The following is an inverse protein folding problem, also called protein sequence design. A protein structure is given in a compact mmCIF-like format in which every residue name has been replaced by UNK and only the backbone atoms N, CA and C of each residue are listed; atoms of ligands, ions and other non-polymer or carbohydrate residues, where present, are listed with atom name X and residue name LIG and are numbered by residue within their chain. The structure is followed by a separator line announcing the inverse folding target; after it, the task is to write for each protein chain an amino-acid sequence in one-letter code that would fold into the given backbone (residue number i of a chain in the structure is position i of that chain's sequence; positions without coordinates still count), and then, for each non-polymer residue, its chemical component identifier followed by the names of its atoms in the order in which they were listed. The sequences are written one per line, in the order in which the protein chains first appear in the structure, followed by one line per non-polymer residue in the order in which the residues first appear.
data_IF_948416890428
#
_entry.id   IF_948416890428
#
_cell.length_a   1.000
_cell.length_b   1.000
_cell.length_c   1.000
_cell.angle_alpha   90.00
_cell.angle_beta   90.00
_cell.angle_gamma   90.00
#
_symmetry.space_group_name_H-M   'P 1'
#
loop_
_entity.id
_entity.type
_entity.pdbx_description
1 polymer ?
#
# COMPACT_ATOMS: atom_id res chain seq x y z
N UNK A 1 41.82 4.47 2.20
CA UNK A 1 42.35 3.33 3.41
C UNK A 1 41.49 3.79 4.85
N UNK A 2 42.04 5.38 5.20
CA UNK A 2 41.51 5.07 6.46
C UNK A 2 39.79 4.96 7.07
N UNK A 3 38.78 4.81 6.27
CA UNK A 3 37.34 4.15 6.22
C UNK A 3 37.59 2.42 6.80
N UNK A 4 38.39 2.31 5.61
CA UNK A 4 38.40 0.25 5.38
C UNK A 4 39.18 0.35 7.09
N UNK A 5 40.20 0.71 7.57
CA UNK A 5 40.26 0.63 9.04
C UNK A 5 39.99 1.08 9.75
N UNK A 6 39.51 1.96 10.15
CA UNK A 6 37.71 2.25 11.23
C UNK A 6 37.21 1.17 11.08
N UNK A 7 36.23 0.65 9.91
CA UNK A 7 35.79 -0.66 9.97
C UNK A 7 36.09 -2.01 10.04
N UNK A 8 37.39 -2.17 10.47
CA UNK A 8 38.45 -3.09 11.00
C UNK A 8 38.56 -4.49 10.07
N UNK A 9 38.55 -3.78 8.43
CA UNK A 9 38.70 -4.74 7.36
C UNK A 9 40.03 -4.98 7.55
N UNK A 10 41.39 -4.83 8.06
CA UNK A 10 42.63 -5.50 8.40
C UNK A 10 42.94 -6.12 9.81
N UNK A 11 41.79 -5.94 10.43
CA UNK A 11 42.09 -6.85 12.52
C UNK A 11 41.30 -8.39 12.21
N UNK A 12 41.74 -9.22 12.80
CA UNK A 12 41.30 -10.18 13.10
C UNK A 12 39.81 -10.34 13.67
N UNK A 13 39.04 -11.36 13.19
CA UNK A 13 37.74 -11.29 13.54
C UNK A 13 36.80 -10.89 14.68
N UNK A 14 38.47 -11.70 15.66
CA UNK A 14 37.78 -11.43 17.34
C UNK A 14 37.62 -10.00 17.75
N UNK A 15 38.37 -9.02 16.64
CA UNK A 15 38.45 -7.78 17.33
C UNK A 15 37.49 -6.54 16.43
N UNK A 16 36.83 -7.21 15.62
CA UNK A 16 35.86 -6.68 15.28
C UNK A 16 34.47 -6.47 15.55
N UNK A 17 33.72 -5.62 16.11
CA UNK A 17 32.46 -5.81 16.80
C UNK A 17 31.54 -6.49 15.43
N UNK A 18 31.13 -6.07 14.75
CA UNK A 18 30.20 -6.42 13.22
C UNK A 18 30.38 -8.30 13.43
N UNK A 19 31.51 -8.19 13.56
CA UNK A 19 31.83 -10.32 12.87
C UNK A 19 30.70 -11.21 13.82
N UNK A 20 30.70 -10.84 14.94
CA UNK A 20 29.50 -11.02 16.01
C UNK A 20 28.37 -11.07 15.56
N UNK A 21 27.69 -10.50 14.97
CA UNK A 21 26.12 -10.38 14.61
C UNK A 21 25.79 -11.79 13.44
N UNK A 22 25.17 -12.73 14.09
CA UNK A 22 24.82 -13.83 13.77
C UNK A 22 23.67 -13.36 12.92
N UNK A 23 23.30 -14.51 11.35
CA UNK A 23 22.03 -14.33 10.89
C UNK A 23 21.08 -14.55 11.16
N UNK A 24 20.90 -15.05 12.71
CA UNK A 24 19.44 -15.35 13.07
C UNK A 24 18.85 -13.60 13.90
N UNK A 25 19.97 -12.62 13.74
CA UNK A 25 19.39 -11.09 14.03
C UNK A 25 19.00 -10.53 13.29
N UNK A 26 19.30 -11.57 11.96
CA UNK A 26 18.12 -10.45 10.98
C UNK A 26 16.71 -10.79 11.07
N UNK A 27 15.66 -9.92 10.75
CA UNK A 27 14.30 -10.14 10.74
C UNK A 27 14.50 -10.99 12.36
N UNK A 28 14.80 -10.42 13.40
CA UNK A 28 14.28 -11.57 14.38
C UNK A 28 12.81 -10.91 14.92
N UNK A 29 12.43 -11.36 15.80
CA UNK A 29 10.68 -10.89 16.50
C UNK A 29 11.08 -9.55 16.96
N UNK A 30 11.72 -9.40 17.47
CA UNK A 30 11.65 -7.79 18.24
C UNK A 30 12.34 -6.43 17.16
N UNK A 31 12.77 -7.10 15.89
CA UNK A 31 12.68 -5.76 15.01
C UNK A 31 11.51 -5.93 14.06
N UNK A 32 11.14 -7.18 13.83
CA UNK A 32 9.32 -7.19 12.94
C UNK A 32 8.34 -6.55 14.41
N UNK A 33 8.75 -6.49 15.39
CA UNK A 33 7.48 -5.77 16.37
C UNK A 33 8.01 -4.39 16.47
N UNK A 34 8.98 -3.99 16.75
CA UNK A 34 9.41 -2.55 16.43
C UNK A 34 8.98 -2.03 14.96
N UNK A 35 9.23 -2.29 13.72
CA UNK A 35 8.56 -1.97 12.28
C UNK A 35 6.97 -2.12 12.70
N UNK A 36 6.49 -2.65 12.69
CA UNK A 36 5.18 -2.68 13.12
C UNK A 36 4.63 -1.26 13.81
N UNK A 37 5.23 -1.50 15.32
CA UNK A 37 5.03 -0.41 15.93
C UNK A 37 5.41 1.17 15.18
N UNK A 38 6.19 1.05 14.32
CA UNK A 38 7.14 2.05 13.96
C UNK A 38 5.52 2.64 12.54
N UNK A 39 5.78 1.92 12.12
CA UNK A 39 4.42 2.00 10.45
C UNK A 39 3.13 1.92 11.07
N UNK A 40 2.36 2.09 12.32
CA UNK A 40 1.51 2.58 13.37
C UNK A 40 1.41 4.14 13.25
N UNK A 41 2.86 4.68 13.65
CA UNK A 41 3.34 6.12 14.06
C UNK A 41 3.39 6.73 12.90
N UNK A 42 3.67 5.62 11.67
CA UNK A 42 4.06 6.85 10.36
C UNK A 42 2.67 7.50 9.39
N UNK A 43 1.68 6.30 9.84
CA UNK A 43 -0.04 7.00 9.06
C UNK A 43 -0.56 8.18 9.18
N UNK A 44 -0.91 8.95 8.46
CA UNK A 44 -1.63 10.27 8.87
C UNK A 44 -2.83 10.19 8.51
N UNK A 45 -3.42 10.40 9.32
CA UNK A 45 -4.99 10.77 8.93
C UNK A 45 -5.35 11.97 8.25
N UNK A 46 -5.72 11.75 7.31
CA UNK A 46 -5.99 13.34 6.32
C UNK A 46 -7.07 13.88 6.81
N UNK A 47 -8.47 12.74 6.47
CA UNK A 47 -9.71 13.06 6.88
C UNK A 47 -10.44 12.31 7.85
N UNK A 48 -11.35 12.46 8.66
CA UNK A 48 -12.43 12.03 9.58
C UNK A 48 -13.89 12.27 9.41
N UNK A 49 -14.50 12.18 8.64
CA UNK A 49 -15.98 13.10 8.62
C UNK A 49 -16.83 12.19 9.72
N UNK A 50 -17.31 12.48 10.43
CA UNK A 50 -18.62 11.87 11.26
C UNK A 50 -17.81 10.69 12.13
N UNK A 51 -16.55 10.93 12.76
CA UNK A 51 -15.87 10.03 13.27
C UNK A 51 -15.64 8.37 12.70
N UNK A 52 -16.02 8.36 10.69
CA UNK A 52 -16.01 7.15 10.12
C UNK A 52 -14.84 6.14 10.82
N UNK A 53 -13.99 6.49 11.16
CA UNK A 53 -13.36 5.77 11.95
C UNK A 53 -12.29 5.81 13.62
N UNK A 54 -12.25 5.39 14.67
CA UNK A 54 -12.13 3.57 14.24
C UNK A 54 -13.48 2.98 13.92
N UNK A 55 -13.20 1.81 12.74
CA UNK A 55 -14.31 0.92 12.76
C UNK A 55 -14.02 -0.21 14.04
N UNK A 56 -15.73 -0.28 14.09
CA UNK A 56 -15.43 -1.52 15.31
C UNK A 56 -15.60 -3.02 14.61
N UNK A 57 -14.01 -3.76 14.17
CA UNK A 57 -14.27 -5.13 13.42
C UNK A 57 -15.02 -6.24 14.11
N UNK A 58 -15.58 -5.99 15.39
CA UNK A 58 -16.47 -6.91 15.67
C UNK A 58 -17.87 -6.79 15.05
N UNK A 59 -18.37 -5.80 14.63
CA UNK A 59 -19.62 -5.50 14.18
C UNK A 59 -19.89 -5.25 12.59
N UNK A 60 -18.88 -5.05 12.24
CA UNK A 60 -18.95 -4.46 10.55
C UNK A 60 -19.20 -5.89 10.19
N UNK A 61 -20.40 -6.34 9.49
CA UNK A 61 -20.48 -7.61 8.53
C UNK A 61 -20.03 -8.12 7.19
N UNK A 62 -19.77 -7.02 6.37
CA UNK A 62 -18.96 -6.93 4.72
C UNK A 62 -18.16 -5.74 4.99
N UNK A 63 -16.92 -5.86 4.57
CA UNK A 63 -15.64 -4.99 4.03
C UNK A 63 -15.33 -5.58 2.19
N UNK A 64 -15.68 -4.26 1.62
CA UNK A 64 -14.81 -4.64 0.35
C UNK A 64 -13.28 -4.05 0.41
N UNK A 65 -12.34 -4.53 0.19
CA UNK A 65 -11.13 -4.10 -0.29
C UNK A 65 -10.84 -4.00 -1.86
N UNK A 66 -10.32 -2.72 -2.33
CA UNK A 66 -10.98 -2.78 -3.77
C UNK A 66 -9.27 -1.28 -4.25
N UNK A 67 -8.90 -1.94 -5.00
CA UNK A 67 -7.89 -1.23 -6.04
C UNK A 67 -6.47 -1.97 -6.05
N UNK A 68 -6.05 -0.94 -6.96
CA UNK A 68 -4.74 -1.85 -7.74
C UNK A 68 -3.38 -2.21 -6.58
N UNK A 69 -3.65 -1.72 -5.21
CA UNK A 69 -2.53 -1.50 -4.16
C UNK A 69 -3.32 -2.28 -3.06
N UNK A 70 -4.70 -2.69 -3.30
CA UNK A 70 -5.15 -3.42 -2.40
C UNK A 70 -4.40 -4.92 -1.77
N UNK A 71 -3.76 -5.62 -2.76
CA UNK A 71 -2.96 -6.72 -2.82
C UNK A 71 -2.04 -6.54 -3.49
N UNK A 72 -1.14 -5.37 -3.34
CA UNK A 72 0.22 -5.70 -3.92
C UNK A 72 1.55 -5.41 -2.58
N UNK A 73 2.34 -6.39 -2.99
CA UNK A 73 3.21 -6.29 -1.82
C UNK A 73 4.37 -5.33 -2.42
N UNK A 74 4.43 -5.17 -3.97
CA UNK A 74 5.19 -4.18 -4.54
C UNK A 74 5.31 -2.44 -3.99
N UNK A 75 3.78 -2.45 -3.57
CA UNK A 75 3.45 -1.18 -2.70
C UNK A 75 3.96 -1.47 -1.28
N UNK A 76 4.13 -2.21 -0.70
CA UNK A 76 4.83 -2.08 0.17
C UNK A 76 6.16 -2.05 0.49
N UNK A 77 7.11 -2.25 -0.30
CA UNK A 77 8.89 -2.08 -0.20
C UNK A 77 8.99 -0.89 -0.46
N UNK A 78 8.67 -0.04 -1.24
CA UNK A 78 9.21 0.82 -1.92
C UNK A 78 10.71 0.94 -2.70
N UNK A 79 11.17 1.56 -3.25
CA UNK A 79 12.47 1.76 -3.78
C UNK A 79 14.25 1.44 -3.40
N UNK A 80 14.61 1.22 -2.13
CA UNK A 80 15.56 1.28 -1.22
C UNK A 80 15.03 0.12 -0.38
N UNK A 81 15.28 -1.05 -1.04
CA UNK A 81 14.51 -2.03 -0.05
C UNK A 81 15.56 -3.26 0.15
N UNK A 82 15.30 -4.19 1.27
CA UNK A 82 15.72 -5.87 0.83
C UNK A 82 14.96 -6.89 0.83
N UNK A 83 14.93 -8.10 0.64
CA UNK A 83 14.74 -9.09 0.35
C UNK A 83 13.73 -9.01 2.14
N UNK A 84 12.54 -8.73 2.86
CA UNK A 84 11.71 -9.15 3.30
C UNK A 84 11.46 -10.51 4.06
N UNK A 85 11.46 -10.90 4.47
CA UNK A 85 10.88 -12.65 4.62
C UNK A 85 9.70 -12.81 5.01
N UNK A 86 8.81 -12.26 4.97
CA UNK A 86 7.37 -11.78 5.05
C UNK A 86 7.00 -10.69 4.20
N UNK A 87 5.90 -10.75 4.00
CA UNK A 87 4.73 -9.26 3.35
C UNK A 87 3.21 -9.77 3.60
N UNK A 88 2.46 -8.84 4.20
CA UNK A 88 1.39 -8.70 4.68
C UNK A 88 0.81 -7.43 3.82
N UNK A 89 0.02 -8.02 2.97
CA UNK A 89 -0.82 -6.87 2.14
C UNK A 89 -1.82 -5.59 2.85
N UNK A 90 -2.56 -4.71 2.22
CA UNK A 90 -3.71 -4.25 3.17
C UNK A 90 -4.87 -5.12 2.96
N UNK A 91 -5.07 -5.99 2.41
CA UNK A 91 -6.30 -7.51 2.06
C UNK A 91 -5.95 -7.85 3.41
N UNK A 92 -4.70 -8.69 3.26
CA UNK A 92 -4.39 -9.56 4.11
C UNK A 92 -4.31 -9.09 5.60
N UNK A 93 -4.03 -7.57 5.94
CA UNK A 93 -3.86 -7.36 6.74
C UNK A 93 -5.49 -7.07 8.10
N UNK A 94 -6.61 -6.70 7.12
CA UNK A 94 -7.92 -6.91 7.20
C UNK A 94 -8.49 -7.75 7.64
N UNK A 95 -8.30 -8.61 6.47
CA UNK A 95 -8.42 -10.08 7.23
C UNK A 95 -8.29 -10.74 8.24
N UNK A 96 -6.98 -10.42 8.46
CA UNK A 96 -6.51 -10.84 9.97
C UNK A 96 -6.62 -9.94 11.09
N UNK A 97 -7.08 -8.95 10.79
CA UNK A 97 -7.44 -7.95 11.93
C UNK A 97 -9.20 -7.90 12.30
N UNK A 98 -9.50 -8.38 11.47
CA UNK A 98 -11.32 -8.47 11.38
C UNK A 98 -11.86 -9.74 12.05
N UNK A 99 -13.31 -9.52 12.53
CA UNK A 99 -13.75 -10.76 13.09
C UNK A 99 -13.77 -11.74 12.25
N UNK A 100 -13.92 -13.16 12.45
CA UNK A 100 -14.24 -14.63 12.04
C UNK A 100 -15.94 -14.56 10.97
N UNK A 101 -16.51 -13.60 11.78
CA UNK A 101 -17.79 -13.21 10.53
C UNK A 101 -18.28 -11.93 9.95
N UNK A 102 -17.09 -11.40 9.72
CA UNK A 102 -16.77 -10.14 8.61
C UNK A 102 -16.37 -11.13 7.34
N UNK A 103 -17.25 -10.55 6.40
CA UNK A 103 -17.11 -10.95 5.27
C UNK A 103 -16.36 -10.16 4.45
N UNK A 104 -14.79 -10.55 3.93
CA UNK A 104 -14.24 -9.42 3.02
C UNK A 104 -13.89 -10.17 2.08
N UNK A 105 -14.33 -8.94 1.32
CA UNK A 105 -14.57 -9.61 -0.43
C UNK A 105 -13.18 -8.42 -0.92
N UNK A 106 -12.71 -8.67 -1.81
CA UNK A 106 -11.57 -8.43 -3.16
C UNK A 106 -11.93 -8.02 -4.29
N UNK A 107 -11.55 -7.15 -5.01
CA UNK A 107 -11.42 -6.58 -6.46
C UNK A 107 -10.36 -5.78 -6.59
N UNK A 108 -9.66 -5.75 -7.75
CA UNK A 108 -8.15 -5.19 -8.08
C UNK A 108 -9.22 -3.99 -8.49
N UNK A 109 -10.44 -3.81 -9.48
CA UNK A 109 -10.95 -2.84 -9.71
C UNK A 109 -9.88 -1.98 -11.15
N UNK A 110 -8.36 -1.48 -10.91
CA UNK A 110 -7.92 -1.66 -12.11
C UNK A 110 -6.54 -1.65 -12.29
N UNK A 111 -5.51 -0.95 -13.16
CA UNK A 111 -4.12 -0.92 -13.00
C UNK A 111 -3.63 0.23 -12.39
N UNK A 112 -2.39 0.10 -11.73
CA UNK A 112 -1.83 0.84 -11.06
C UNK A 112 -1.74 2.34 -11.90
N UNK A 113 -1.09 2.43 -13.55
CA UNK A 113 -0.88 3.37 -14.09
C UNK A 113 -1.76 3.08 -15.27
N UNK A 114 -2.22 1.90 -15.66
CA UNK A 114 -2.63 1.46 -17.55
C UNK A 114 -4.21 1.78 -17.48
N UNK A 115 -4.25 1.49 -18.34
CA UNK A 115 -6.26 1.81 -18.78
C UNK A 115 -6.84 0.29 -18.76
N UNK A 116 -5.98 -0.47 -18.58
CA UNK A 116 -6.63 -2.03 -18.29
C UNK A 116 -5.73 -2.89 -17.15
N UNK A 117 -6.17 -3.97 -16.94
CA UNK A 117 -5.70 -4.62 -15.91
C UNK A 117 -5.50 -5.81 -16.22
N UNK A 118 -6.13 -6.77 -17.35
CA UNK A 118 -5.42 -7.56 -17.92
C UNK A 118 -4.85 -7.51 -19.53
N UNK A 119 -4.02 -8.11 -20.03
CA UNK A 119 -2.89 -7.85 -21.06
C UNK A 119 -4.34 -7.70 -22.38
N UNK A 120 -4.77 -8.83 -22.39
CA UNK A 120 -5.75 -8.97 -23.41
C UNK A 120 -7.41 -8.58 -22.96
N UNK A 121 -7.33 -7.55 -22.10
CA UNK A 121 -8.37 -6.49 -21.32
C UNK A 121 -8.68 -5.34 -22.61
N UNK A 122 -9.97 -4.83 -22.34
CA UNK A 122 -10.20 -3.27 -22.91
C UNK A 122 -10.42 -2.69 -22.04
N UNK A 123 -10.03 -1.20 -22.21
CA UNK A 123 -9.54 -0.44 -20.68
C UNK A 123 -11.23 -0.32 -20.08
N UNK A 124 -10.94 -0.63 -18.66
CA UNK A 124 -11.70 -0.44 -17.54
C UNK A 124 -11.96 -1.62 -17.66
N UNK A 125 -11.54 -2.91 -17.56
CA UNK A 125 -11.53 -4.23 -17.60
C UNK A 125 -12.35 -4.30 -16.26
N UNK A 126 -11.63 -4.34 -15.54
CA UNK A 126 -12.05 -4.86 -13.84
C UNK A 126 -13.33 -3.94 -13.17
N UNK A 127 -13.80 -2.44 -13.73
CA UNK A 127 -14.10 -1.70 -13.64
C UNK A 127 -15.82 -2.26 -12.67
N UNK A 128 -16.44 -3.38 -13.69
CA UNK A 128 -17.68 -3.81 -13.30
C UNK A 128 -17.78 -4.82 -11.64
N UNK A 129 -16.46 -4.99 -11.40
CA UNK A 129 -16.24 -6.51 -10.97
C UNK A 129 -16.06 -5.28 -9.51
N UNK A 130 -15.27 -4.55 -9.57
CA UNK A 130 -15.22 -3.93 -8.38
C UNK A 130 -16.43 -3.07 -8.00
N UNK A 131 -17.37 -2.36 -8.91
CA UNK A 131 -19.09 -1.62 -8.57
C UNK A 131 -19.62 -2.99 -8.01
N UNK A 132 -19.82 -3.88 -8.19
CA UNK A 132 -20.42 -5.29 -8.04
C UNK A 132 -20.20 -5.50 -6.76
N UNK A 133 -18.72 -5.64 -6.10
CA UNK A 133 -18.05 -5.73 -5.16
C UNK A 133 -18.21 -5.13 -3.94
N UNK A 134 -18.45 -3.81 -4.49
CA UNK A 134 -18.96 -2.26 -3.43
C UNK A 134 -20.17 -2.78 -2.77
N UNK A 135 -20.79 -2.74 -4.21
CA UNK A 135 -22.56 -2.89 -4.11
C UNK A 135 -22.85 -3.78 -2.76
N UNK A 136 -22.20 -4.90 -2.85
CA UNK A 136 -22.14 -5.87 -1.64
C UNK A 136 -21.65 -5.68 -0.52
N UNK A 137 -21.06 -4.65 0.01
CA UNK A 137 -20.32 -4.42 1.04
C UNK A 137 -21.09 -3.08 1.78
N UNK A 138 -20.46 -3.74 3.40
CA UNK A 138 -21.13 -2.77 4.09
C UNK A 138 -20.34 -0.91 4.17
N UNK A 139 -19.08 -1.69 3.84
CA UNK A 139 -17.82 -0.57 3.85
C UNK A 139 -16.75 -0.91 2.73
N UNK A 140 -16.48 0.22 2.26
CA UNK A 140 -15.17 0.35 1.03
C UNK A 140 -13.94 0.65 1.48
N UNK A 141 -12.92 0.11 1.33
CA UNK A 141 -11.82 0.48 1.62
C UNK A 141 -11.02 0.69 -0.23
N UNK A 142 -10.57 1.91 -0.55
CA UNK A 142 -9.91 2.06 -1.52
C UNK A 142 -8.64 1.80 -1.27
N UNK A 143 -7.90 1.23 -1.99
CA UNK A 143 -6.41 1.37 -1.78
C UNK A 143 -5.61 1.19 -3.17
N UNK A 144 -5.63 2.62 -3.04
CA UNK A 144 -4.69 3.33 -4.19
C UNK A 144 -3.63 4.14 -4.00
N UNK A 145 -2.81 4.69 -5.28
CA UNK A 145 -1.88 5.74 -5.14
C UNK A 145 -0.37 5.24 -6.05
N UNK A 146 0.56 4.95 -5.12
CA UNK A 146 1.79 4.61 -6.06
C UNK A 146 2.61 3.50 -5.33
N UNK A 147 3.55 2.95 -6.37
CA UNK A 147 4.45 2.12 -6.09
C UNK A 147 5.75 2.24 -6.71
N UNK A 148 6.91 1.09 -6.62
CA UNK A 148 7.99 1.14 -6.91
C UNK A 148 8.19 1.29 -8.21
N UNK A 149 6.97 0.53 -9.01
CA UNK A 149 7.26 0.91 -10.51
C UNK A 149 7.11 2.06 -10.88
N UNK A 150 6.75 3.04 -10.62
CA UNK A 150 6.10 4.48 -11.17
C UNK A 150 7.38 5.42 -9.82
N UNK A 151 7.57 5.18 -8.55
CA UNK A 151 8.23 6.27 -8.01
C UNK A 151 9.24 5.54 -7.17
N UNK A 152 10.35 6.67 -8.24
CA UNK A 152 12.37 5.73 -7.36
C UNK A 152 13.21 6.68 -7.80
N UNK A 153 14.33 5.83 -8.33
CA UNK A 153 15.78 7.12 -9.06
C UNK A 153 15.45 7.11 -10.15
N UNK A 154 15.48 8.40 -11.04
CA UNK A 154 15.05 8.47 -12.26
C UNK A 154 16.77 7.87 -13.10
N UNK A 155 15.98 6.76 -13.88
CA UNK A 155 17.36 5.58 -14.41
C UNK A 155 17.32 4.35 -13.85
N UNK A 156 16.77 3.84 -12.73
CA UNK A 156 16.08 2.65 -12.24
C UNK A 156 15.33 1.42 -12.86
N UNK A 157 15.77 0.47 -13.11
CA UNK A 157 14.93 -0.58 -14.10
C UNK A 157 13.88 -0.72 -13.35
N UNK A 158 13.00 -0.77 -12.19
CA UNK A 158 12.05 -1.00 -11.74
C UNK A 158 11.19 -0.13 -12.41
N UNK A 159 10.96 1.50 -13.12
CA UNK A 159 10.57 1.85 -13.17
C UNK A 159 10.19 2.38 -14.79
N UNK A 160 8.36 1.42 -15.25
CA UNK A 160 7.85 1.45 -16.48
C UNK A 160 7.66 2.51 -16.70
N UNK A 161 7.01 3.46 -15.91
CA UNK A 161 6.07 4.60 -16.50
C UNK A 161 6.12 6.08 -16.26
N UNK A 162 7.28 6.42 -15.60
CA UNK A 162 8.20 7.44 -15.14
C UNK A 162 9.74 7.21 -14.94
N UNK A 163 10.60 7.54 -15.56
CA UNK A 163 11.73 7.30 -15.06
C UNK A 163 11.94 7.96 -13.62
N UNK A 164 11.74 7.74 -12.51
CA UNK A 164 11.67 7.99 -11.13
C UNK A 164 10.73 9.45 -10.86
N UNK A 165 10.57 10.55 -12.14
CA UNK A 165 9.93 11.61 -12.08
C UNK A 165 8.47 11.64 -12.51
N UNK A 166 8.02 11.85 -11.59
CA UNK A 166 6.21 11.90 -11.91
C UNK A 166 5.46 12.88 -13.05
N UNK A 167 4.67 12.72 -14.26
CA UNK A 167 4.22 13.73 -14.97
C UNK A 167 3.26 14.31 -14.42
N UNK A 168 2.57 14.45 -13.10
CA UNK A 168 1.96 15.50 -11.96
C UNK A 168 1.70 14.82 -10.96
N UNK A 169 1.03 15.32 -10.07
CA UNK A 169 0.60 15.10 -8.66
C UNK A 169 -0.94 14.18 -8.58
N UNK A 170 -1.40 14.05 -9.83
CA UNK A 170 -2.82 13.32 -9.91
C UNK A 170 -2.51 11.56 -9.68
N UNK A 171 -3.57 10.92 -8.93
CA UNK A 171 -3.30 9.68 -9.24
C UNK A 171 -3.24 9.18 -10.80
N UNK A 172 -2.39 8.09 -10.95
CA UNK A 172 -2.36 7.19 -12.14
C UNK A 172 -3.26 6.80 -12.64
N UNK A 173 -3.49 6.38 -13.79
CA UNK A 173 -4.12 5.38 -14.77
C UNK A 173 -4.95 5.97 -14.62
N UNK A 174 -5.87 5.16 -14.21
CA UNK A 174 -7.67 5.61 -13.93
C UNK A 174 -8.38 4.84 -12.32
N UNK A 175 -7.23 4.87 -11.58
CA UNK A 175 -7.36 5.28 -9.86
C UNK A 175 -8.39 6.37 -9.35
N UNK A 176 -8.36 7.21 -10.34
CA UNK A 176 -9.39 8.60 -9.31
C UNK A 176 -10.85 7.91 -10.61
N UNK A 177 -10.91 7.57 -11.57
CA UNK A 177 -12.17 7.46 -12.08
C UNK A 177 -12.88 6.06 -11.46
N UNK A 178 -12.21 5.09 -11.01
CA UNK A 178 -13.11 4.01 -10.10
C UNK A 178 -12.97 4.71 -8.98
N UNK A 179 -12.51 5.90 -8.34
CA UNK A 179 -12.79 5.92 -6.76
C UNK A 179 -14.51 6.92 -7.15
N UNK A 180 -14.47 7.49 -8.27
CA UNK A 180 -15.69 8.53 -8.64
C UNK A 180 -16.86 6.82 -8.95
N UNK A 181 -16.66 6.35 -10.01
CA UNK A 181 -17.45 5.45 -9.92
C UNK A 181 -17.75 4.58 -8.80
N UNK A 182 -17.01 3.68 -7.95
CA UNK A 182 -16.95 3.49 -6.76
C UNK A 182 -17.80 4.10 -5.76
N UNK A 183 -17.80 5.63 -5.71
CA UNK A 183 -18.43 6.62 -5.10
C UNK A 183 -19.87 7.03 -5.27
N UNK A 184 -20.38 6.69 -6.53
CA UNK A 184 -21.81 6.38 -7.31
C UNK A 184 -22.17 4.87 -6.41
N UNK A 185 -21.97 4.29 -5.73
CA UNK A 185 -22.55 3.18 -5.16
C UNK A 185 -23.25 3.90 -4.02
N UNK A 186 -22.83 4.83 -3.21
CA UNK A 186 -23.32 5.05 -2.10
C UNK A 186 -22.83 4.83 -0.49
N UNK A 187 -21.95 3.68 -0.94
CA UNK A 187 -21.63 3.12 0.05
C UNK A 187 -20.35 3.60 1.05
N UNK A 188 -20.06 3.74 2.38
CA UNK A 188 -18.87 4.77 3.20
C UNK A 188 -17.79 3.60 2.41
N UNK A 189 -17.05 4.90 1.81
CA UNK A 189 -15.52 4.99 1.59
C UNK A 189 -14.58 5.50 2.61
N UNK A 190 -13.47 4.96 2.74
CA UNK A 190 -12.17 4.82 3.38
C UNK A 190 -11.58 4.95 2.21
N UNK A 191 -10.44 5.90 2.19
CA UNK A 191 -9.26 5.13 1.24
C UNK A 191 -8.12 6.06 1.60
N UNK A 192 -7.49 4.48 1.77
CA UNK A 192 -5.91 3.97 2.28
C UNK A 192 -5.03 4.51 0.63
N UNK A 193 -4.42 6.07 1.13
CA UNK A 193 -3.30 5.99 0.25
C UNK A 193 -1.68 5.25 0.66
N UNK A 194 -1.78 4.61 -0.48
CA UNK A 194 -0.10 4.26 -0.42
C UNK A 194 0.95 4.74 -1.40
N UNK A 195 1.72 5.54 -0.79
CA UNK A 195 2.45 6.42 -1.56
C UNK A 195 4.13 7.34 -1.28
N UNK A 196 5.22 6.88 -1.60
CA UNK A 196 6.57 7.48 -1.31
C UNK A 196 6.81 8.94 -1.55
N UNK A 197 5.78 9.74 -2.14
CA UNK A 197 5.96 11.15 -2.82
C UNK A 197 4.47 11.51 -2.99
N UNK A 198 4.03 12.96 -2.86
CA UNK A 198 3.27 13.51 -2.82
C UNK A 198 1.42 13.44 -3.57
N UNK A 199 0.68 13.31 -3.30
CA UNK A 199 -0.46 13.08 -4.37
C UNK A 199 -1.33 14.25 -4.12
N UNK A 200 -1.94 14.88 -5.17
CA UNK A 200 -3.30 15.84 -5.40
C UNK A 200 -4.38 14.73 -5.44
N UNK A 201 -5.20 14.99 -3.99
CA UNK A 201 -6.05 13.78 -3.69
C UNK A 201 -7.60 14.83 -3.37
N UNK A 202 -7.64 16.07 -4.62
CA UNK A 202 -8.26 17.20 -4.01
C UNK A 202 -9.93 17.09 -4.09
N UNK A 203 -10.06 15.87 -4.82
CA UNK A 203 -11.47 15.75 -5.16
C UNK A 203 -12.05 14.39 -4.32
N UNK A 204 -11.28 13.70 -3.73
CA UNK A 204 -11.28 12.89 -2.88
C UNK A 204 -11.32 13.53 -1.37
N UNK A 205 -10.73 14.49 -0.59
CA UNK A 205 -10.72 15.67 0.13
C UNK A 205 -12.52 16.08 0.50
N UNK A 206 -12.57 16.27 -0.85
CA UNK A 206 -13.92 16.94 -0.82
C UNK A 206 -14.92 15.63 -0.66
N UNK A 207 -14.80 14.30 -1.59
CA UNK A 207 -15.90 13.66 -1.46
C UNK A 207 -16.06 12.53 -0.65
N UNK A 208 -15.38 12.05 -0.40
CA UNK A 208 -14.57 11.13 0.50
C UNK A 208 -14.96 11.29 1.96
N UNK A 209 -15.21 9.92 2.83
CA UNK A 209 -15.53 10.20 4.65
C UNK A 209 -14.25 10.46 4.82
N UNK A 210 -12.92 9.25 4.65
CA UNK A 210 -11.97 9.22 5.74
C UNK A 210 -10.86 9.10 4.19
N UNK A 211 -9.64 9.88 4.83
CA UNK A 211 -8.88 9.30 4.09
C UNK A 211 -7.50 9.17 5.19
#
# INVERSE_FOLDING_TARGET
MLTRMKLGLFDTAENVPYTKIGFHQNDCQEHREFALEVSKKTLVLLKNENNLLPLDRNTIPSIAVIGPNANSREALTGNYCGTASNYITVLEGIREAVGKDTMVSYAQGCHLYRDKAENLGEARDRFAEAVSTAERADIVVMCMGLDASIEGEEGDVSNEYASGDKLGLNLPGLQQELLEVIYQTGKPIILVLLAGSALAVTWAAEKIPAI
#
